data_IF_407153104905
#
_entry.id   IF_407153104905
#
_cell.length_a   1.000
_cell.length_b   1.000
_cell.length_c   1.000
_cell.angle_alpha   90.00
_cell.angle_beta   90.00
_cell.angle_gamma   90.00
#
_symmetry.space_group_name_H-M   'P 1'
#
loop_
_entity.id
_entity.type
_entity.pdbx_description
1 polymer ?
#
# COMPACT_ATOMS: atom_id res chain seq x y z
N UNK A 1 -10.44 20.39 -2.42
CA UNK A 1 -10.09 19.60 -3.02
C UNK A 1 -11.44 18.85 -2.82
N UNK A 2 -11.31 17.53 -3.63
CA UNK A 2 -11.89 16.36 -3.95
C UNK A 2 -11.25 15.38 -2.99
N UNK A 3 -12.35 14.01 -2.74
CA UNK A 3 -11.46 12.77 -2.81
C UNK A 3 -11.30 12.30 -3.75
N UNK A 4 -11.33 12.40 -5.09
CA UNK A 4 -11.03 12.29 -6.01
C UNK A 4 -9.62 12.45 -6.27
N UNK A 5 -9.15 13.88 -5.94
CA UNK A 5 -7.94 14.56 -6.26
C UNK A 5 -7.12 14.02 -5.00
N UNK A 6 -7.80 13.42 -3.89
CA UNK A 6 -6.69 12.59 -3.13
C UNK A 6 -6.47 11.07 -3.58
N UNK A 7 -6.99 10.79 -4.12
CA UNK A 7 -6.93 9.23 -5.40
C UNK A 7 -5.93 9.80 -6.30
N UNK A 8 -5.96 10.94 -6.91
CA UNK A 8 -5.27 10.93 -8.11
C UNK A 8 -3.93 11.40 -7.28
N UNK A 9 -3.92 12.20 -6.26
CA UNK A 9 -2.33 12.22 -5.51
C UNK A 9 -1.71 11.05 -4.94
N UNK A 10 -2.59 10.15 -4.15
CA UNK A 10 -2.25 8.86 -3.80
C UNK A 10 -1.54 7.81 -4.99
N UNK A 11 -1.78 8.21 -6.11
CA UNK A 11 -1.50 7.22 -7.67
C UNK A 11 -0.17 7.92 -7.89
N UNK A 12 -0.03 9.20 -8.04
CA UNK A 12 1.27 9.64 -8.12
C UNK A 12 2.27 9.49 -7.34
N UNK A 13 1.74 9.42 -6.27
CA UNK A 13 2.70 9.61 -5.17
C UNK A 13 3.41 8.10 -4.84
N UNK A 14 2.38 6.65 -5.14
CA UNK A 14 3.03 5.77 -5.26
C UNK A 14 3.57 4.91 -6.89
N UNK A 15 3.05 5.04 -7.71
CA UNK A 15 3.79 5.35 -9.41
C UNK A 15 5.43 6.06 -9.39
N UNK A 16 5.53 7.16 -8.66
CA UNK A 16 6.29 8.18 -8.95
C UNK A 16 6.70 8.69 -10.23
N UNK A 17 5.50 8.57 -11.22
CA UNK A 17 4.99 8.91 -12.69
C UNK A 17 3.35 9.17 -12.64
N UNK A 18 3.41 10.71 -13.70
CA UNK A 18 1.98 11.00 -13.61
C UNK A 18 1.80 9.92 -15.03
N UNK A 19 2.44 9.29 -15.65
CA UNK A 19 1.87 8.75 -16.81
C UNK A 19 1.55 7.31 -16.58
N UNK A 20 2.18 6.91 -15.44
CA UNK A 20 1.54 5.78 -14.59
C UNK A 20 0.57 5.63 -13.89
N UNK A 21 0.22 7.02 -13.25
CA UNK A 21 -0.64 6.87 -12.38
C UNK A 21 -1.96 7.25 -13.11
N UNK A 22 -1.65 8.18 -14.56
CA UNK A 22 -3.10 7.98 -15.51
C UNK A 22 -3.17 6.17 -15.65
N UNK A 23 -2.42 5.70 -16.31
CA UNK A 23 -2.96 4.60 -16.95
C UNK A 23 -3.56 3.75 -15.47
N UNK A 24 -3.40 3.72 -14.68
CA UNK A 24 -4.00 3.26 -13.16
C UNK A 24 -5.46 3.88 -13.24
N UNK A 25 -5.43 4.81 -12.98
CA UNK A 25 -6.55 5.75 -12.82
C UNK A 25 -7.33 6.19 -14.54
N UNK A 26 -7.37 5.32 -15.86
CA UNK A 26 -7.91 5.01 -16.66
C UNK A 26 -8.16 6.86 -16.98
N UNK A 27 -7.31 7.97 -17.16
CA UNK A 27 -6.84 9.01 -17.15
C UNK A 27 -5.78 9.50 -18.31
N UNK A 28 -6.17 10.71 -19.12
CA UNK A 28 -5.00 11.26 -19.43
C UNK A 28 -4.19 12.01 -18.58
N UNK A 29 -2.54 11.58 -18.94
CA UNK A 29 -1.31 12.47 -18.14
C UNK A 29 -2.04 13.97 -18.16
N UNK A 30 -2.13 14.53 -18.86
CA UNK A 30 -2.73 16.55 -18.36
C UNK A 30 -3.87 16.03 -17.66
N UNK A 31 -4.67 15.35 -17.23
CA UNK A 31 -5.65 15.39 -16.41
C UNK A 31 -4.98 15.30 -14.85
N UNK A 32 -3.92 13.93 -14.79
CA UNK A 32 -3.84 14.32 -13.62
C UNK A 32 -2.83 15.02 -13.52
N UNK A 33 -1.96 15.64 -14.25
CA UNK A 33 -1.06 17.19 -14.22
C UNK A 33 -2.03 18.06 -13.81
N UNK A 34 -3.11 18.13 -14.17
CA UNK A 34 -4.08 19.45 -14.10
C UNK A 34 -4.66 19.48 -12.45
N UNK A 35 -4.93 18.06 -12.20
CA UNK A 35 -5.45 17.88 -11.07
C UNK A 35 -4.74 18.43 -9.70
N UNK A 36 -3.01 17.65 -9.89
CA UNK A 36 -1.71 18.45 -8.67
C UNK A 36 -1.89 19.51 -9.10
N UNK A 37 -2.16 20.23 -9.73
CA UNK A 37 -1.70 21.71 -9.92
C UNK A 37 -2.60 22.59 -9.32
N UNK A 38 -4.20 22.31 -9.50
CA UNK A 38 -5.37 22.66 -8.94
C UNK A 38 -4.76 22.50 -7.42
N UNK A 39 -4.44 21.22 -6.75
CA UNK A 39 -4.80 20.95 -5.65
C UNK A 39 -3.51 21.64 -5.21
N UNK A 40 -2.37 22.20 -5.39
CA UNK A 40 -1.05 22.97 -5.08
C UNK A 40 -1.37 24.09 -5.21
N UNK A 41 -2.20 25.00 -6.00
CA UNK A 41 -2.41 25.82 -6.03
C UNK A 41 -3.56 26.12 -4.91
N UNK A 42 -4.25 25.52 -4.73
CA UNK A 42 -5.33 25.52 -3.15
C UNK A 42 -4.84 25.35 -2.26
N UNK A 43 -3.80 24.92 -2.04
CA UNK A 43 -2.84 24.88 -1.34
C UNK A 43 -1.83 25.81 -1.01
N UNK A 44 -1.32 26.33 -2.02
CA UNK A 44 -0.24 27.39 -1.45
C UNK A 44 1.07 26.82 -1.65
N UNK A 45 1.17 25.56 -1.99
CA UNK A 45 2.62 25.11 -2.40
C UNK A 45 2.67 23.88 -2.94
N UNK A 46 3.81 23.36 -3.27
CA UNK A 46 4.05 22.07 -4.40
C UNK A 46 4.26 20.65 -3.45
N UNK A 47 3.54 19.98 -4.12
CA UNK A 47 3.14 18.60 -3.58
C UNK A 47 4.36 17.61 -3.97
N UNK A 48 4.92 17.92 -5.55
CA UNK A 48 5.58 17.44 -6.21
C UNK A 48 6.85 17.55 -6.95
N UNK A 49 8.15 17.56 -6.86
CA UNK A 49 9.29 17.31 -7.49
C UNK A 49 8.68 16.83 -8.59
N UNK A 50 9.19 17.47 -9.84
CA UNK A 50 9.39 16.76 -11.37
C UNK A 50 10.81 16.70 -11.83
N UNK A 51 11.23 15.68 -12.15
CA UNK A 51 12.77 15.80 -12.27
C UNK A 51 12.77 14.48 -13.22
N UNK A 52 14.46 14.44 -13.43
CA UNK A 52 14.63 13.50 -14.86
C UNK A 52 14.58 11.77 -14.57
N UNK A 53 14.39 11.70 -13.38
CA UNK A 53 14.44 10.42 -13.11
C UNK A 53 12.96 10.38 -12.34
N UNK A 54 11.82 10.87 -12.42
CA UNK A 54 10.18 10.78 -12.19
C UNK A 54 10.27 11.85 -11.34
N UNK A 55 9.04 11.13 -10.68
CA UNK A 55 8.52 12.56 -9.69
C UNK A 55 8.71 11.62 -8.16
N UNK A 56 8.91 12.57 -7.50
CA UNK A 56 8.77 12.42 -5.61
C UNK A 56 8.15 13.58 -5.17
N UNK A 57 7.13 13.05 -3.87
CA UNK A 57 7.09 13.82 -2.98
C UNK A 57 7.93 14.95 -2.58
N UNK A 58 7.64 16.48 -2.29
CA UNK A 58 8.52 17.43 -1.51
C UNK A 58 8.31 17.02 0.18
N UNK A 59 8.49 17.70 0.77
CA UNK A 59 8.88 17.12 2.30
C UNK A 59 6.73 18.18 2.69
N UNK A 60 6.35 19.10 1.99
CA UNK A 60 4.59 19.00 2.29
C UNK A 60 4.25 18.00 2.07
N UNK A 61 4.37 17.19 0.48
CA UNK A 61 3.58 16.16 -0.01
C UNK A 61 3.78 15.01 0.76
N UNK A 62 4.99 14.51 1.68
CA UNK A 62 5.62 13.50 2.73
C UNK A 62 4.74 13.90 3.86
N UNK A 63 4.64 15.26 4.65
CA UNK A 63 3.56 15.44 5.50
C UNK A 63 2.62 15.30 5.86
N UNK A 64 1.94 15.13 4.41
CA UNK A 64 0.54 15.29 4.14
C UNK A 64 -0.18 13.74 3.72
N UNK A 65 0.87 13.56 3.03
CA UNK A 65 0.42 11.53 3.18
C UNK A 65 -0.62 10.75 3.75
N UNK A 66 0.16 10.49 4.88
CA UNK A 66 -0.50 10.28 6.28
C UNK A 66 -1.97 10.50 5.98
N UNK A 67 -2.19 11.92 6.31
CA UNK A 67 -3.86 12.54 6.37
C UNK A 67 -4.40 12.21 5.17
N UNK A 68 -4.15 12.06 3.78
CA UNK A 68 -4.60 11.77 2.57
C UNK A 68 -4.89 10.17 2.74
N UNK A 69 -3.77 9.55 3.29
CA UNK A 69 -4.24 7.88 3.20
C UNK A 69 -5.73 7.89 4.54
N UNK A 70 -5.33 8.44 5.48
CA UNK A 70 -6.39 8.33 6.57
C UNK A 70 -7.86 8.65 5.87
N UNK A 71 -8.11 9.53 4.91
CA UNK A 71 -9.45 10.00 4.19
C UNK A 71 -9.53 8.94 3.47
N UNK A 72 -8.80 8.33 2.67
CA UNK A 72 -8.96 7.47 1.51
C UNK A 72 -9.51 5.76 2.00
N UNK A 73 -8.86 5.93 2.98
CA UNK A 73 -9.05 4.47 3.87
C UNK A 73 -10.23 4.51 4.41
N UNK A 74 -10.63 6.05 5.24
CA UNK A 74 -12.29 6.33 5.91
C UNK A 74 -13.33 5.56 4.66
N UNK A 75 -13.10 6.32 3.44
CA UNK A 75 -13.70 6.41 2.53
C UNK A 75 -14.31 4.67 2.12
N UNK A 76 -13.19 3.87 2.03
CA UNK A 76 -13.10 3.11 1.75
C UNK A 76 -13.64 1.77 2.64
N UNK A 77 -13.46 2.52 3.97
CA UNK A 77 -14.37 1.56 5.20
C UNK A 77 -15.82 1.55 5.11
N UNK A 78 -15.96 2.96 4.66
CA UNK A 78 -18.11 3.31 4.37
C UNK A 78 -18.04 2.68 3.18
N UNK A 79 -17.60 2.49 2.39
CA UNK A 79 -17.95 1.98 1.29
C UNK A 79 -18.60 0.73 1.44
N UNK A 80 -17.38 -0.49 2.23
CA UNK A 80 -17.23 -1.33 3.11
C UNK A 80 -19.15 -1.73 3.52
N UNK A 81 -18.66 -0.71 4.56
CA UNK A 81 -20.61 -1.00 5.88
C UNK A 81 -21.51 -0.68 4.70
N UNK A 82 -21.43 0.06 3.87
CA UNK A 82 -22.54 -0.08 3.00
C UNK A 82 -22.79 -0.99 2.33
N UNK A 83 -21.62 -1.77 1.63
CA UNK A 83 -21.71 -3.24 0.95
C UNK A 83 -22.39 -4.20 2.11
N UNK A 84 -22.13 -3.68 3.36
CA UNK A 84 -22.48 -5.21 4.53
C UNK A 84 -23.99 -5.13 4.31
N UNK A 85 -24.21 -3.40 4.72
CA UNK A 85 -25.84 -3.49 5.01
C UNK A 85 -27.00 -3.65 3.80
N UNK A 86 -26.15 -3.57 2.79
CA UNK A 86 -26.84 -4.40 1.51
C UNK A 86 -26.77 -5.77 1.48
N UNK A 87 -26.38 -6.60 2.42
CA UNK A 87 -26.14 -7.68 2.58
C UNK A 87 -24.99 -8.55 1.20
N UNK A 88 -24.38 -7.53 0.94
CA UNK A 88 -23.45 -7.84 -0.05
C UNK A 88 -22.04 -7.75 1.14
N UNK A 89 -21.77 -9.25 1.04
CA UNK A 89 -20.26 -9.64 1.72
C UNK A 89 -19.30 -9.76 0.44
N UNK A 90 -19.07 -8.59 0.21
CA UNK A 90 -17.77 -7.92 -0.94
C UNK A 90 -17.06 -7.13 -0.24
N UNK A 91 -16.18 -7.33 -0.17
CA UNK A 91 -15.10 -6.47 0.41
C UNK A 91 -13.49 -6.50 -0.25
N UNK A 92 -12.37 -5.52 0.24
CA UNK A 92 -11.27 -5.60 -0.35
C UNK A 92 -10.36 -5.94 0.92
N UNK A 93 -9.15 -6.57 0.87
CA UNK A 93 -8.09 -6.51 1.63
C UNK A 93 -6.89 -6.35 1.00
N UNK A 94 -6.19 -5.03 1.66
CA UNK A 94 -4.39 -5.08 1.14
C UNK A 94 -3.65 -5.39 2.28
N UNK A 95 -3.00 -6.38 1.27
CA UNK A 95 -2.14 -6.87 1.96
C UNK A 95 -0.08 -6.59 1.80
N UNK A 96 0.08 -6.36 2.82
CA UNK A 96 1.77 -6.18 2.82
C UNK A 96 2.62 -7.36 3.09
N UNK A 97 3.46 -8.18 2.27
CA UNK A 97 4.60 -8.92 2.45
C UNK A 97 5.37 -9.13 1.30
N UNK A 98 6.85 -9.54 2.03
CA UNK A 98 8.09 -9.67 1.28
C UNK A 98 8.13 -10.66 0.58
N UNK A 99 9.30 -11.12 0.17
CA UNK A 99 9.58 -11.98 -1.15
C UNK A 99 9.39 -13.06 -0.58
N UNK A 100 9.81 -13.65 0.50
CA UNK A 100 10.06 -15.12 1.13
C UNK A 100 8.26 -15.29 1.23
N UNK A 101 7.37 -14.50 1.78
CA UNK A 101 6.29 -14.51 2.39
C UNK A 101 5.61 -14.92 0.66
N UNK A 102 5.46 -14.27 -0.02
CA UNK A 102 4.68 -14.27 -1.32
C UNK A 102 5.35 -15.20 -2.20
N UNK A 103 6.69 -15.98 -1.99
CA UNK A 103 6.62 -17.35 -2.96
C UNK A 103 6.30 -18.58 -2.11
N UNK A 104 6.41 -18.29 -0.87
CA UNK A 104 6.67 -19.58 0.55
C UNK A 104 4.87 -19.31 0.74
N UNK A 105 4.30 -19.01 1.58
CA UNK A 105 3.31 -19.30 2.18
C UNK A 105 1.85 -18.83 1.81
N UNK A 106 2.16 -17.13 1.47
CA UNK A 106 0.75 -16.44 1.11
C UNK A 106 0.22 -17.54 -0.13
N UNK A 107 0.93 -18.08 -1.35
CA UNK A 107 -0.16 -18.65 -2.27
C UNK A 107 -0.79 -19.87 -1.70
N UNK A 108 -0.38 -20.35 -0.80
CA UNK A 108 -1.36 -21.21 0.43
C UNK A 108 -2.48 -21.10 0.78
N UNK A 109 -2.25 -19.75 1.80
CA UNK A 109 -3.65 -18.88 2.55
C UNK A 109 -4.26 -18.19 1.98
N UNK A 110 -3.48 -18.03 0.42
CA UNK A 110 -4.49 -17.44 -0.69
C UNK A 110 -5.56 -18.06 -0.96
N UNK A 111 -4.93 -19.24 -1.89
CA UNK A 111 -6.10 -20.50 -1.94
C UNK A 111 -6.90 -21.02 -1.04
N UNK A 112 -6.75 -21.24 0.29
CA UNK A 112 -7.97 -21.29 1.15
C UNK A 112 -8.39 -20.11 1.44
N UNK A 113 -8.56 -18.76 1.78
CA UNK A 113 -8.96 -17.81 1.77
C UNK A 113 -9.86 -17.62 1.00
N UNK A 114 -9.40 -17.76 -0.41
CA UNK A 114 -10.39 -17.23 -1.89
C UNK A 114 -11.90 -18.05 -1.83
N UNK A 115 -11.45 -19.55 -1.32
CA UNK A 115 -11.85 -20.47 -1.27
C UNK A 115 -13.88 -20.66 -0.47
N UNK A 116 -13.39 -19.95 0.36
CA UNK A 116 -14.15 -19.69 1.58
C UNK A 116 -15.17 -18.47 1.67
N UNK A 117 -14.39 -17.57 0.86
CA UNK A 117 -15.14 -16.26 0.57
C UNK A 117 -14.53 -15.31 -0.97
N UNK A 118 -15.30 -15.74 -1.53
CA UNK A 118 -14.80 -15.61 -3.23
C UNK A 118 -15.62 -13.99 -3.49
N UNK A 119 -15.65 -13.47 -2.70
CA UNK A 119 -16.59 -12.50 -3.21
C UNK A 119 -15.50 -11.26 -2.42
N UNK A 120 -14.47 -11.94 -1.58
CA UNK A 120 -13.35 -10.73 -1.18
C UNK A 120 -11.80 -10.67 -1.81
N UNK A 121 -11.93 -9.55 -2.75
CA UNK A 121 -11.11 -9.46 -3.07
C UNK A 121 -9.61 -8.97 -2.31
N UNK A 122 -8.45 -9.79 -2.37
CA UNK A 122 -7.40 -9.34 -1.99
C UNK A 122 -6.19 -9.28 -2.60
N UNK A 123 -5.88 -7.87 -2.92
CA UNK A 123 -4.70 -7.16 -3.15
C UNK A 123 -3.33 -7.35 -2.47
N UNK A 124 -2.58 -7.91 -3.42
CA UNK A 124 -0.74 -8.15 -2.24
C UNK A 124 0.25 -7.17 -2.81
N UNK A 125 1.13 -6.65 -1.79
CA UNK A 125 1.78 -5.69 -2.20
C UNK A 125 2.70 -6.41 -2.03
N UNK A 126 3.55 -6.38 -2.55
CA UNK A 126 4.99 -7.04 -2.68
C UNK A 126 6.57 -5.96 -2.63
N UNK A 127 6.75 -5.94 -1.41
CA UNK A 127 8.17 -5.40 -1.37
C UNK A 127 9.28 -5.81 -0.43
N UNK A 128 10.42 -4.73 0.13
CA UNK A 128 11.23 -4.72 1.20
C UNK A 128 10.61 -5.24 2.45
N UNK A 129 11.41 -5.10 4.01
CA UNK A 129 10.95 -5.02 5.14
C UNK A 129 10.68 -3.59 5.52
N UNK A 130 11.44 -2.30 4.88
CA UNK A 130 11.00 -1.08 4.85
C UNK A 130 9.95 -1.11 4.48
N UNK A 131 9.42 -1.01 3.11
CA UNK A 131 8.39 -0.83 2.33
C UNK A 131 6.98 -1.68 2.73
N UNK A 132 7.09 -2.65 3.63
CA UNK A 132 5.63 -3.15 4.01
C UNK A 132 5.50 -2.91 5.30
N UNK A 133 6.56 -2.21 6.19
CA UNK A 133 6.36 -1.22 7.16
C UNK A 133 5.96 -0.28 7.18
N UNK A 134 6.64 0.68 5.87
CA UNK A 134 5.67 2.34 6.00
C UNK A 134 4.39 1.99 5.35
N UNK A 135 4.09 0.88 4.24
CA UNK A 135 3.34 0.79 3.69
C UNK A 135 1.98 0.56 4.73
N UNK A 136 1.90 -0.33 6.28
CA UNK A 136 1.23 -0.35 6.78
C UNK A 136 1.65 0.69 7.96
N UNK A 137 2.06 1.73 8.28
CA UNK A 137 1.98 2.93 9.08
C UNK A 137 1.61 3.96 7.99
N UNK A 138 1.42 4.30 7.19
CA UNK A 138 0.69 5.15 6.29
C UNK A 138 -0.87 4.65 5.71
N UNK A 139 -1.08 3.19 6.23
CA UNK A 139 -2.14 2.82 5.22
C UNK A 139 -2.76 2.48 4.22
N UNK A 140 -1.46 2.11 3.65
CA UNK A 140 -1.53 1.66 2.51
C UNK A 140 -1.70 0.12 2.25
N UNK A 141 -1.64 -0.35 3.04
CA UNK A 141 -2.31 -1.85 3.12
C UNK A 141 -2.61 -2.29 4.72
N UNK A 142 -3.87 -2.77 4.73
CA UNK A 142 -4.67 -2.47 5.82
C UNK A 142 -3.90 -4.08 6.47
N UNK A 143 -3.61 -5.59 6.30
CA UNK A 143 -2.69 -6.33 7.23
C UNK A 143 -1.32 -6.53 6.69
N UNK A 144 -0.36 -6.75 7.59
CA UNK A 144 1.13 -7.05 6.60
C UNK A 144 2.15 -8.38 7.27
N UNK A 145 2.63 -8.72 6.90
CA UNK A 145 3.80 -9.64 6.75
C UNK A 145 4.51 -9.09 7.98
N UNK A 146 4.71 -9.04 9.15
CA UNK A 146 6.30 -8.59 9.37
C UNK A 146 6.76 -9.23 10.52
N UNK A 147 8.51 -9.02 10.80
CA UNK A 147 8.93 -9.47 11.92
C UNK A 147 9.06 -9.32 13.22
N UNK A 148 9.46 -9.99 14.24
CA UNK A 148 9.00 -9.62 15.55
C UNK A 148 9.76 -8.28 16.10
N UNK A 149 10.84 -7.83 15.21
CA UNK A 149 11.42 -6.13 15.60
C UNK A 149 10.54 -5.12 15.13
N UNK A 150 9.31 -5.13 15.13
CA UNK A 150 7.93 -4.41 14.71
C UNK A 150 7.61 -4.46 15.88
N UNK A 151 7.57 -5.05 16.53
CA UNK A 151 6.05 -4.83 18.16
C UNK A 151 6.39 -3.64 18.70
N UNK A 152 7.17 -2.56 18.95
CA UNK A 152 6.80 -1.71 19.66
C UNK A 152 6.26 -0.78 18.89
N UNK A 153 5.74 -0.84 17.46
CA UNK A 153 5.23 -0.02 16.69
C UNK A 153 3.58 -0.16 15.95
N UNK A 154 3.98 -2.07 16.08
CA UNK A 154 2.47 -2.18 15.65
C UNK A 154 1.99 -3.94 16.65
N UNK A 155 0.56 -3.97 16.60
CA UNK A 155 0.31 -5.02 17.36
C UNK A 155 0.57 -6.26 16.18
N UNK A 156 1.09 -6.79 16.89
CA UNK A 156 1.48 -8.29 16.48
C UNK A 156 1.01 -9.53 16.74
N UNK A 157 0.44 -10.59 15.67
CA UNK A 157 -0.05 -11.79 15.72
C UNK A 157 1.22 -12.73 15.66
N UNK A 158 1.78 -13.54 16.47
CA UNK A 158 2.28 -14.58 16.25
C UNK A 158 1.76 -15.70 15.17
N UNK A 159 2.75 -15.98 14.44
CA UNK A 159 1.70 -16.98 13.54
C UNK A 159 3.15 -17.81 13.39
N UNK A 160 4.21 -17.92 13.35
CA UNK A 160 5.51 -18.88 13.45
C UNK A 160 6.63 -18.49 13.56
N UNK A 161 7.50 -19.27 13.90
CA UNK A 161 9.13 -19.15 14.23
C UNK A 161 9.69 -19.69 13.13
N UNK A 162 10.67 -18.73 12.26
CA UNK A 162 11.96 -19.61 11.71
C UNK A 162 13.09 -19.36 12.06
N UNK A 163 13.98 -20.35 12.62
CA UNK A 163 15.24 -20.46 13.17
C UNK A 163 16.24 -19.71 12.00
N UNK A 164 17.06 -18.74 12.26
CA UNK A 164 18.20 -18.71 11.63
C UNK A 164 19.50 -19.78 11.50
N UNK A 165 19.62 -20.43 9.85
CA UNK A 165 20.50 -21.15 10.02
C UNK A 165 21.67 -20.51 9.59
N UNK A 166 22.87 -21.10 10.29
CA UNK A 166 24.33 -20.53 9.13
C UNK A 166 24.05 -21.39 8.08
N UNK A 167 24.81 -21.00 6.93
CA UNK A 167 25.32 -21.57 5.78
C UNK A 167 26.56 -22.03 5.72
N UNK A 168 27.21 -22.55 5.47
CA UNK A 168 28.75 -22.62 5.30
C UNK A 168 29.18 -23.70 4.48
N UNK A 169 30.35 -23.16 3.84
CA UNK A 169 31.03 -24.27 2.76
C UNK A 169 31.00 -25.83 3.02
N UNK A 170 30.86 -26.88 2.67
CA UNK A 170 30.85 -27.93 3.04
C UNK A 170 32.15 -28.28 3.93
N UNK A 171 33.36 -27.78 3.50
CA UNK A 171 34.89 -28.04 4.27
C UNK A 171 34.97 -26.71 5.30
N UNK A 172 34.06 -26.37 5.62
CA UNK A 172 34.21 -24.97 6.58
C UNK A 172 34.56 -25.64 7.92
N UNK A 173 35.56 -25.37 8.80
CA UNK A 173 36.01 -26.06 10.21
C UNK A 173 34.53 -25.70 11.05
N UNK A 174 34.65 -26.42 12.07
CA UNK A 174 33.78 -26.50 13.16
C UNK A 174 33.89 -25.59 14.04
#
# INVERSE_FOLDING_TARGET
>A
MTLFSYEIFDAVARQGSFNKAAQQLHLTPSAISHAIAVMEAELGFTLFNRGKNGVTMTSYGASLYPSIRAVLNSDEALQQSIARLNGLEKGKVKLGAFNSICSGLLPSILKGFMAHYPQIEVEVYQGTYDDVKEWLRTGQVDIAFLSNNCREEFVLTELFHEPLLCITPMDWPE
#
